data_IF_760275430395
#
_entry.id   IF_760275430395
#
_cell.length_a   1.000
_cell.length_b   1.000
_cell.length_c   1.000
_cell.angle_alpha   90.00
_cell.angle_beta   90.00
_cell.angle_gamma   90.00
#
_symmetry.space_group_name_H-M   'P 1'
#
loop_
_entity.id
_entity.type
_entity.pdbx_description
1 polymer ?
#
# COMPACT_ATOMS: atom_id res chain seq x y z
N UNK A 1 53.22 -5.14 32.95
CA UNK A 1 52.58 -4.68 33.13
C UNK A 1 50.86 -4.76 32.32
N UNK A 2 50.41 -4.70 33.39
CA UNK A 2 48.97 -5.66 32.85
C UNK A 2 47.98 -4.49 32.96
N UNK A 3 47.14 -4.18 31.66
CA UNK A 3 46.25 -3.05 31.69
C UNK A 3 45.17 -4.40 31.21
N UNK A 4 44.62 -4.49 32.08
CA UNK A 4 42.79 -5.25 32.23
C UNK A 4 42.08 -3.96 31.21
N UNK A 5 41.51 -4.35 30.18
CA UNK A 5 40.07 -3.84 29.68
C UNK A 5 39.31 -4.27 29.91
N UNK A 6 38.61 -3.78 31.05
CA UNK A 6 37.26 -4.23 31.36
C UNK A 6 36.23 -4.18 30.21
N UNK A 7 35.74 -5.01 29.75
CA UNK A 7 34.17 -5.59 28.86
C UNK A 7 33.18 -4.95 29.83
N UNK A 8 32.91 -3.53 29.73
CA UNK A 8 31.47 -3.15 29.85
C UNK A 8 30.54 -3.64 29.30
N UNK A 9 30.14 -5.25 29.61
CA UNK A 9 28.62 -6.00 29.02
C UNK A 9 27.55 -5.01 29.80
N UNK A 10 27.24 -4.40 28.39
CA UNK A 10 25.72 -3.65 29.29
C UNK A 10 24.69 -4.60 29.25
N UNK A 11 24.54 -5.55 30.94
CA UNK A 11 23.38 -6.28 31.23
C UNK A 11 21.91 -5.21 31.14
N UNK A 12 21.20 -5.17 29.76
CA UNK A 12 19.93 -4.65 29.84
C UNK A 12 19.12 -6.35 30.59
N UNK A 13 18.28 -5.92 31.18
CA UNK A 13 17.38 -6.37 32.49
C UNK A 13 16.06 -6.91 31.57
N UNK A 14 16.16 -7.73 31.26
CA UNK A 14 15.01 -8.11 30.53
C UNK A 14 13.53 -7.78 31.44
N UNK A 15 13.02 -7.38 31.24
CA UNK A 15 11.66 -7.27 32.18
C UNK A 15 10.30 -8.13 32.14
N UNK A 16 10.54 -8.91 30.93
CA UNK A 16 9.33 -10.07 30.23
C UNK A 16 9.29 -10.90 31.41
N UNK A 17 7.72 -10.56 31.99
CA UNK A 17 6.71 -11.42 32.75
C UNK A 17 7.52 -13.09 32.42
N UNK A 18 7.78 -13.69 33.34
CA UNK A 18 7.69 -15.48 32.82
C UNK A 18 6.68 -15.99 32.10
N UNK A 19 5.71 -15.44 32.16
CA UNK A 19 4.62 -16.28 31.70
C UNK A 19 3.70 -15.67 30.74
N UNK A 20 4.05 -14.77 29.93
CA UNK A 20 3.05 -13.64 28.84
C UNK A 20 3.24 -14.62 27.70
N UNK A 21 2.82 -15.45 27.14
CA UNK A 21 2.13 -16.60 26.15
C UNK A 21 1.77 -15.38 25.21
N UNK A 22 2.59 -15.04 23.98
CA UNK A 22 2.78 -14.39 22.84
C UNK A 22 0.86 -15.01 22.11
N UNK A 23 0.51 -14.13 21.90
CA UNK A 23 -1.03 -14.23 21.58
C UNK A 23 -0.89 -15.01 20.00
N UNK A 24 -1.76 -15.80 19.92
CA UNK A 24 -1.93 -16.88 18.39
C UNK A 24 -1.92 -15.68 17.48
N UNK A 25 -2.15 -14.75 17.27
CA UNK A 25 -2.60 -13.67 16.14
C UNK A 25 -1.55 -12.85 16.37
N UNK A 26 -0.11 -12.87 16.98
CA UNK A 26 0.67 -12.17 16.78
C UNK A 26 1.55 -11.32 15.84
N UNK A 27 1.96 -12.98 15.10
CA UNK A 27 2.30 -12.47 13.56
C UNK A 27 1.05 -12.07 12.95
N UNK A 28 0.06 -11.82 12.94
CA UNK A 28 -1.15 -11.48 12.31
C UNK A 28 -0.90 -10.05 12.11
N UNK A 29 -0.77 -9.56 13.59
CA UNK A 29 -0.86 -7.62 14.11
C UNK A 29 0.87 -7.92 13.33
N UNK A 30 1.75 -7.93 13.13
CA UNK A 30 2.91 -7.57 13.10
C UNK A 30 2.78 -7.59 12.06
N UNK A 31 2.17 -8.58 10.87
CA UNK A 31 2.23 -8.11 9.40
C UNK A 31 1.10 -6.95 9.01
N UNK A 32 0.16 -6.67 9.92
CA UNK A 32 -0.44 -5.62 9.73
C UNK A 32 0.33 -4.58 9.59
N UNK A 33 1.08 -4.61 10.76
CA UNK A 33 1.84 -3.04 11.06
C UNK A 33 2.99 -2.87 9.75
N UNK A 34 3.37 -3.69 8.78
CA UNK A 34 4.13 -3.81 7.53
C UNK A 34 3.09 -3.22 6.56
N UNK A 35 2.29 -3.20 6.42
CA UNK A 35 1.56 -2.40 5.29
C UNK A 35 0.08 -3.10 5.33
N UNK A 36 -0.89 -3.24 3.99
CA UNK A 36 -2.03 -3.97 3.97
C UNK A 36 -1.60 -5.38 3.52
N UNK A 37 -2.46 -6.45 4.41
CA UNK A 37 -2.66 -7.68 4.28
C UNK A 37 -3.98 -8.05 3.03
N UNK A 38 -3.33 -8.84 2.24
CA UNK A 38 -4.35 -9.75 1.55
C UNK A 38 -4.76 -11.02 1.49
N UNK A 39 -6.32 -11.25 0.79
CA UNK A 39 -6.75 -12.39 1.47
C UNK A 39 -6.00 -13.92 0.65
N UNK A 40 -4.93 -13.42 -0.58
CA UNK A 40 -3.91 -14.88 -0.75
C UNK A 40 -2.90 -15.05 0.14
N UNK A 41 -2.74 -13.66 1.17
CA UNK A 41 -1.73 -14.30 2.29
C UNK A 41 -2.07 -15.57 3.34
N UNK A 42 -2.35 -16.34 3.08
CA UNK A 42 -3.31 -17.39 3.53
C UNK A 42 -3.63 -17.20 5.42
N UNK A 43 -2.16 -17.72 5.48
CA UNK A 43 -2.16 -17.85 6.59
C UNK A 43 -2.57 -16.30 7.77
N UNK A 44 -1.85 -15.42 7.25
CA UNK A 44 -2.32 -14.67 7.85
C UNK A 44 -3.48 -13.82 7.60
N UNK A 45 -4.52 -14.27 7.01
CA UNK A 45 -5.23 -13.77 6.04
C UNK A 45 -6.29 -14.91 7.20
N UNK A 46 -6.43 -15.75 7.54
CA UNK A 46 -6.88 -17.00 8.78
C UNK A 46 -6.98 -16.11 9.88
N UNK A 47 -5.96 -15.90 10.20
CA UNK A 47 -5.72 -15.62 11.45
C UNK A 47 -6.20 -14.25 11.92
N UNK A 48 -6.34 -13.25 10.69
CA UNK A 48 -7.34 -12.02 10.78
C UNK A 48 -8.76 -12.31 11.19
N UNK A 49 -9.09 -13.00 10.31
CA UNK A 49 -10.63 -13.90 10.62
C UNK A 49 -10.81 -14.29 11.99
N UNK A 50 -10.24 -15.07 12.28
CA UNK A 50 -10.54 -15.81 13.11
C UNK A 50 -10.15 -14.68 14.75
N UNK A 51 -9.44 -14.09 14.85
CA UNK A 51 -9.25 -13.11 15.96
C UNK A 51 -9.68 -12.09 15.35
N UNK A 52 -10.65 -11.31 14.74
CA UNK A 52 -10.84 -10.33 14.55
C UNK A 52 -10.81 -9.50 15.75
N UNK A 53 -12.14 -9.83 16.51
CA UNK A 53 -12.25 -8.63 17.34
C UNK A 53 -10.80 -8.24 18.37
N UNK A 54 -10.17 -9.66 18.81
CA UNK A 54 -9.14 -9.32 19.79
C UNK A 54 -7.69 -8.46 18.91
N UNK A 55 -7.80 -8.26 17.54
CA UNK A 55 -7.03 -7.15 16.90
C UNK A 55 -7.43 -5.95 16.44
N UNK A 56 -9.12 -5.97 16.53
CA UNK A 56 -9.44 -4.33 16.72
C UNK A 56 -9.17 -3.82 18.24
N UNK A 57 -9.41 -4.90 18.85
CA UNK A 57 -9.68 -3.86 20.18
C UNK A 57 -8.32 -3.53 20.37
N UNK A 58 -6.88 -4.53 20.40
CA UNK A 58 -6.20 -4.67 20.35
C UNK A 58 -5.14 -3.49 19.93
N UNK A 59 -5.29 -2.96 18.20
CA UNK A 59 -4.88 -1.74 17.31
C UNK A 59 -5.29 -0.53 18.26
N UNK A 60 -6.83 -0.44 18.61
CA UNK A 60 -7.32 0.74 18.87
C UNK A 60 -6.89 1.26 20.40
N UNK A 61 -6.29 -0.03 20.96
CA UNK A 61 -5.22 0.53 22.23
C UNK A 61 -3.94 1.17 21.90
N UNK A 62 -3.64 1.19 20.76
CA UNK A 62 -2.68 1.74 20.44
C UNK A 62 -2.48 2.55 19.73
N UNK A 63 -4.05 3.32 19.18
CA UNK A 63 -4.07 4.39 18.56
C UNK A 63 -4.52 4.45 17.15
N UNK A 64 -4.71 3.10 16.79
CA UNK A 64 -5.07 2.66 15.17
C UNK A 64 -5.75 1.76 15.13
N UNK A 65 -6.94 1.79 14.25
CA UNK A 65 -8.03 1.23 13.28
C UNK A 65 -7.62 0.18 12.47
N UNK A 66 -8.39 -0.62 12.57
CA UNK A 66 -7.81 -1.88 11.39
C UNK A 66 -9.14 -1.85 10.85
N UNK A 67 -9.09 -1.77 9.62
CA UNK A 67 -9.81 -1.71 8.39
C UNK A 67 -9.93 -2.78 7.81
N UNK A 68 -10.68 -4.01 7.44
CA UNK A 68 -11.03 -5.10 7.24
C UNK A 68 -12.22 -5.43 5.79
N UNK A 69 -12.01 -4.97 4.55
CA UNK A 69 -12.99 -5.04 3.72
C UNK A 69 -12.94 -7.21 3.23
N UNK A 70 -13.91 -7.83 3.89
CA UNK A 70 -13.49 -9.18 3.54
C UNK A 70 -14.16 -9.70 1.79
N UNK A 71 -15.08 -8.77 1.52
CA UNK A 71 -15.48 -9.06 -0.19
C UNK A 71 -14.06 -8.63 -1.01
N UNK A 72 -13.51 -7.67 -0.47
CA UNK A 72 -12.72 -7.25 -1.73
C UNK A 72 -11.36 -7.96 -1.50
N UNK A 73 -11.29 -8.39 -0.14
CA UNK A 73 -10.29 -9.74 0.14
C UNK A 73 -9.04 -8.20 0.35
N UNK A 74 -9.03 -7.98 1.41
CA UNK A 74 -8.11 -6.83 1.46
C UNK A 74 -8.20 -6.49 3.48
N UNK A 75 -6.89 -6.04 4.18
CA UNK A 75 -6.87 -5.24 5.52
C UNK A 75 -5.75 -4.34 6.01
N UNK A 76 -6.18 -3.23 6.19
CA UNK A 76 -5.18 -1.97 6.59
C UNK A 76 -5.42 -0.88 8.10
N UNK A 77 -4.36 -1.06 8.49
CA UNK A 77 -3.93 -0.05 9.76
C UNK A 77 -4.52 1.47 9.11
N UNK A 78 -5.05 2.21 9.67
CA UNK A 78 -5.44 3.83 9.79
C UNK A 78 -5.35 4.52 11.31
N UNK A 79 -4.41 5.51 10.96
CA UNK A 79 -4.01 6.31 12.35
C UNK A 79 -5.66 6.69 12.86
N UNK A 80 -6.05 6.62 14.44
CA UNK A 80 -6.69 7.27 14.79
C UNK A 80 -6.63 8.77 15.00
N UNK A 81 -7.09 10.05 14.46
CA UNK A 81 -7.10 10.97 15.09
C UNK A 81 -7.17 11.31 16.82
N UNK A 82 -6.56 11.96 17.51
CA UNK A 82 -6.33 12.26 19.12
C UNK A 82 -7.09 13.13 19.40
N UNK A 83 -7.33 14.36 18.70
CA UNK A 83 -7.20 15.54 18.98
C UNK A 83 -7.93 15.93 17.52
N UNK A 84 -8.48 17.48 17.95
CA UNK A 84 -9.16 17.87 16.57
C UNK A 84 -8.59 18.82 15.53
N UNK A 85 -6.84 18.75 16.21
CA UNK A 85 -6.09 18.94 15.25
C UNK A 85 -5.00 17.90 14.69
N UNK A 86 -5.43 16.89 14.04
CA UNK A 86 -5.43 15.55 13.72
C UNK A 86 -4.04 14.68 14.21
N UNK A 87 -3.74 15.52 15.59
CA UNK A 87 -2.98 14.74 16.22
C UNK A 87 -2.86 13.21 16.21
N UNK A 88 -1.78 11.82 16.28
CA UNK A 88 -1.66 10.61 15.91
C UNK A 88 -0.85 10.20 16.92
N UNK A 89 -1.05 8.94 17.05
CA UNK A 89 0.41 8.04 17.57
C UNK A 89 1.81 7.97 16.69
N UNK A 90 1.45 8.70 15.26
CA UNK A 90 2.42 8.10 14.40
C UNK A 90 3.16 6.80 14.50
N UNK A 91 2.31 5.73 14.42
CA UNK A 91 2.56 4.65 14.36
C UNK A 91 2.23 3.68 12.84
N UNK A 92 1.93 4.02 12.18
CA UNK A 92 1.85 4.13 10.47
C UNK A 92 2.57 5.28 9.69
N UNK A 93 3.44 4.64 9.24
CA UNK A 93 3.96 5.92 8.32
C UNK A 93 3.51 6.20 7.08
N UNK A 94 3.02 8.07 7.40
CA UNK A 94 2.51 8.21 5.93
C UNK A 94 3.32 9.02 5.25
N UNK A 95 3.79 8.34 4.02
CA UNK A 95 4.65 8.33 2.75
C UNK A 95 4.07 9.11 2.00
N UNK A 96 4.36 10.39 1.47
CA UNK A 96 4.02 11.37 0.75
C UNK A 96 4.11 10.99 -0.83
N UNK A 97 3.63 10.60 -1.37
CA UNK A 97 3.48 9.64 -3.07
C UNK A 97 3.96 10.70 -4.35
N UNK A 98 5.14 10.58 -4.59
CA UNK A 98 5.38 11.69 -5.77
C UNK A 98 3.90 11.80 -6.83
N UNK A 99 4.23 12.42 -7.64
CA UNK A 99 3.44 12.80 -8.53
C UNK A 99 3.04 11.33 -9.27
N UNK A 100 4.17 11.25 -10.11
CA UNK A 100 4.12 9.93 -10.85
C UNK A 100 2.99 8.59 -10.40
N UNK A 101 3.96 8.50 -9.09
CA UNK A 101 3.65 7.57 -8.47
C UNK A 101 2.09 7.18 -8.20
N UNK A 102 1.16 8.98 -7.44
CA UNK A 102 -0.16 9.33 -7.51
C UNK A 102 -0.83 8.91 -8.99
N UNK A 103 -0.33 9.49 -9.82
CA UNK A 103 -0.81 9.61 -10.94
C UNK A 103 -1.28 7.89 -11.92
N UNK A 104 -0.16 6.83 -11.47
CA UNK A 104 -0.01 5.87 -11.98
C UNK A 104 -1.31 4.48 -11.07
N UNK A 105 -1.17 5.71 -9.92
CA UNK A 105 -2.80 4.93 -9.45
C UNK A 105 -4.04 5.20 -9.27
N UNK A 106 -4.13 6.42 -9.78
CA UNK A 106 -5.05 7.19 -10.17
C UNK A 106 -5.73 6.80 -10.89
N UNK A 107 -5.07 6.31 -12.21
CA UNK A 107 -4.87 5.56 -13.46
C UNK A 107 -5.57 3.84 -12.98
N UNK A 108 -4.57 3.47 -12.59
CA UNK A 108 -5.35 2.53 -11.82
C UNK A 108 -6.38 2.15 -11.31
N UNK A 109 -6.94 3.13 -10.29
CA UNK A 109 -7.92 3.33 -9.90
C UNK A 109 -9.31 2.73 -10.68
N UNK A 110 -9.19 4.07 -11.61
CA UNK A 110 -9.68 4.23 -12.81
C UNK A 110 -10.07 3.00 -13.82
N UNK A 111 -9.25 2.22 -14.07
CA UNK A 111 -9.39 1.16 -14.70
C UNK A 111 -10.00 -0.14 -14.14
N UNK A 112 -9.83 0.00 -12.66
CA UNK A 112 -10.28 -1.15 -11.99
C UNK A 112 -11.87 -0.63 -12.06
N UNK A 113 -12.11 0.41 -11.66
CA UNK A 113 -13.60 0.62 -11.92
C UNK A 113 -14.51 0.38 -13.26
N UNK A 114 -13.84 1.08 -14.33
CA UNK A 114 -14.35 0.05 -15.25
C UNK A 114 -14.07 -0.97 -16.32
N UNK A 115 -12.94 -1.79 -15.45
CA UNK A 115 -13.32 -3.52 -15.71
C UNK A 115 -14.21 -4.01 -14.56
N UNK A 116 -14.68 -3.34 -13.02
CA UNK A 116 -15.72 -4.18 -12.38
C UNK A 116 -17.32 -3.46 -13.35
N UNK A 117 -17.19 -2.49 -13.93
CA UNK A 117 -18.73 -2.28 -15.03
C UNK A 117 -18.71 -3.13 -16.21
N UNK A 118 -17.71 -3.41 -16.79
CA UNK A 118 -17.59 -4.12 -17.94
C UNK A 118 -17.44 -6.17 -17.92
N UNK A 119 -16.76 -6.21 -16.95
CA UNK A 119 -16.50 -8.01 -16.69
C UNK A 119 -16.60 -8.25 -15.33
N UNK A 120 -17.73 -8.98 -15.39
CA UNK A 120 -18.37 -9.89 -14.25
C UNK A 120 -17.76 -11.07 -14.11
N UNK A 121 -17.15 -11.48 -15.10
CA UNK A 121 -17.08 -13.09 -15.53
C UNK A 121 -15.26 -13.13 -14.31
N UNK A 122 -14.15 -12.16 -14.12
CA UNK A 122 -13.29 -11.75 -13.34
C UNK A 122 -13.41 -11.18 -11.99
N UNK A 123 -13.02 -11.82 -10.91
CA UNK A 123 -12.64 -10.88 -9.74
C UNK A 123 -11.80 -10.31 -9.67
N UNK A 124 -10.33 -10.58 -10.37
CA UNK A 124 -9.50 -9.85 -10.23
C UNK A 124 -9.06 -9.08 -11.77
N UNK A 125 -8.63 -7.62 -12.27
CA UNK A 125 -8.14 -7.35 -12.78
C UNK A 125 -6.42 -7.66 -13.44
N UNK A 126 -6.14 -7.76 -14.42
CA UNK A 126 -4.51 -7.84 -14.98
C UNK A 126 -4.40 -6.99 -15.64
N UNK A 127 -2.66 -6.79 -15.62
CA UNK A 127 -2.30 -5.60 -16.51
C UNK A 127 -1.03 -5.71 -17.19
N UNK A 128 -0.86 -5.82 -18.23
CA UNK A 128 0.82 -5.57 -18.48
C UNK A 128 1.29 -4.42 -18.44
N UNK A 129 2.96 -4.52 -18.10
CA UNK A 129 3.65 -3.17 -18.11
C UNK A 129 3.61 -2.39 -19.54
N UNK A 130 3.51 -3.68 -20.76
CA UNK A 130 2.73 -2.60 -22.10
C UNK A 130 2.01 -1.60 -22.14
N UNK A 131 0.68 -2.24 -21.36
CA UNK A 131 -0.59 -1.37 -21.27
C UNK A 131 -0.85 -0.28 -20.39
N UNK A 132 0.05 -0.68 -19.10
CA UNK A 132 0.48 0.21 -18.05
C UNK A 132 0.66 1.78 -18.57
N UNK A 133 2.07 1.29 -19.64
CA UNK A 133 2.91 2.43 -20.38
C UNK A 133 2.30 3.37 -21.32
N UNK A 134 1.27 2.69 -22.28
CA UNK A 134 0.54 3.29 -22.95
C UNK A 134 -1.07 4.29 -22.26
N UNK A 135 -1.28 3.48 -21.31
CA UNK A 135 -2.06 4.46 -20.97
C UNK A 135 -1.65 5.59 -19.72
N UNK A 136 -0.47 5.55 -19.34
CA UNK A 136 0.15 6.71 -19.01
C UNK A 136 1.09 7.76 -19.46
N UNK A 137 1.09 7.11 -20.45
CA UNK A 137 1.64 8.33 -22.10
C UNK A 137 0.64 8.87 -22.48
N UNK A 138 -0.80 8.44 -22.04
CA UNK A 138 -1.72 9.32 -23.07
C UNK A 138 -1.96 10.63 -22.08
N UNK A 139 -1.54 10.77 -20.67
CA UNK A 139 -1.68 12.02 -19.58
C UNK A 139 -0.60 12.72 -20.01
N UNK A 140 0.59 12.68 -20.64
CA UNK A 140 1.70 13.57 -20.77
C UNK A 140 1.66 14.14 -21.80
N UNK A 141 1.32 15.31 -22.35
CA UNK A 141 1.49 15.76 -23.53
C UNK A 141 2.43 16.39 -23.70
N UNK A 142 3.42 16.73 -23.30
CA UNK A 142 5.30 17.60 -22.86
C UNK A 142 5.74 16.11 -23.98
N UNK A 143 7.02 16.22 -24.59
CA UNK A 143 7.94 15.02 -24.97
C UNK A 143 8.73 14.58 -24.22
N UNK A 144 8.92 15.84 -23.36
CA UNK A 144 10.24 15.85 -21.98
C UNK A 144 9.39 14.62 -21.03
N UNK A 145 8.71 15.29 -20.44
CA UNK A 145 7.89 14.65 -19.49
C UNK A 145 7.56 13.27 -19.43
N UNK A 146 7.24 12.69 -20.96
CA UNK A 146 6.66 11.35 -21.43
C UNK A 146 8.32 10.69 -21.32
N UNK A 147 9.32 11.05 -21.76
CA UNK A 147 10.45 10.79 -22.10
C UNK A 147 10.80 9.94 -20.78
N UNK A 148 11.01 10.84 -19.75
CA UNK A 148 11.25 10.77 -18.23
C UNK A 148 10.33 9.69 -17.28
N UNK A 149 9.06 9.92 -18.13
CA UNK A 149 8.34 8.98 -17.20
C UNK A 149 8.25 7.08 -17.64
N UNK A 150 8.91 7.33 -19.10
CA UNK A 150 9.09 5.99 -19.75
C UNK A 150 10.45 5.28 -19.33
N UNK A 151 11.45 5.80 -18.82
CA UNK A 151 12.31 5.54 -18.28
C UNK A 151 12.21 5.42 -17.14
N UNK A 152 11.68 6.27 -16.08
CA UNK A 152 11.81 5.61 -14.60
C UNK A 152 10.31 4.84 -14.46
N UNK A 153 9.39 4.31 -15.16
CA UNK A 153 8.84 3.30 -15.24
C UNK A 153 8.92 2.37 -14.20
N UNK A 154 9.16 1.62 -14.61
CA UNK A 154 9.94 0.37 -14.12
C UNK A 154 10.00 1.02 -12.26
N UNK A 155 10.58 1.71 -11.88
CA UNK A 155 10.56 2.52 -10.75
C UNK A 155 8.99 3.00 -9.88
N UNK A 156 8.45 3.70 -10.37
CA UNK A 156 6.83 3.45 -9.63
C UNK A 156 6.16 2.43 -9.94
N UNK A 157 6.30 1.25 -10.64
CA UNK A 157 5.54 0.12 -11.05
C UNK A 157 6.45 -0.86 -9.54
N UNK A 158 7.43 -0.74 -9.30
CA UNK A 158 7.89 -1.10 -7.99
C UNK A 158 7.51 -0.56 -6.76
N UNK A 159 7.57 0.98 -6.88
CA UNK A 159 6.75 1.59 -5.72
C UNK A 159 5.38 1.42 -5.40
N UNK A 160 4.78 1.22 -6.18
CA UNK A 160 3.37 1.15 -6.13
C UNK A 160 3.03 -0.79 -6.26
N UNK A 161 3.94 -1.35 -5.95
CA UNK A 161 4.12 -2.93 -5.61
C UNK A 161 4.49 -3.40 -4.37
N UNK A 162 5.42 -2.20 -3.91
CA UNK A 162 6.07 -2.04 -2.33
C UNK A 162 4.66 -1.41 -1.53
N UNK A 163 3.82 -0.76 -1.95
CA UNK A 163 2.58 -0.09 -1.23
C UNK A 163 1.81 -1.00 -1.30
N UNK A 164 1.55 -2.35 -1.73
CA UNK A 164 0.52 -3.23 -2.21
C UNK A 164 -0.61 -3.15 -2.58
N UNK A 165 -0.27 -2.63 -3.96
CA UNK A 165 -1.69 -1.58 -4.93
C UNK A 165 -1.12 -2.53 -5.97
N UNK A 166 -0.36 -2.76 -6.39
CA UNK A 166 -0.26 -4.13 -7.17
C UNK A 166 0.78 -5.18 -6.82
N UNK A 167 0.76 -6.77 -7.57
CA UNK A 167 0.41 -7.84 -7.26
C UNK A 167 1.62 -8.62 -8.63
N UNK A 168 2.68 -8.29 -8.52
CA UNK A 168 3.49 -8.96 -9.82
C UNK A 168 3.12 -10.47 -10.11
N UNK A 169 2.34 -10.71 -10.95
CA UNK A 169 1.71 -12.44 -11.41
C UNK A 169 2.40 -13.06 -12.02
N UNK A 170 3.37 -12.51 -13.24
CA UNK A 170 4.04 -13.40 -14.07
C UNK A 170 5.50 -12.09 -14.66
N UNK A 171 6.43 -12.80 -14.51
CA UNK A 171 7.65 -11.96 -15.27
C UNK A 171 8.55 -12.81 -16.50
N UNK A 172 8.78 -11.95 -17.41
CA UNK A 172 8.66 -12.26 -18.88
C UNK A 172 10.58 -12.33 -18.96
N UNK A 173 10.94 -12.89 -18.66
CA UNK A 173 12.53 -13.31 -18.95
C UNK A 173 13.23 -12.47 -19.91
N UNK A 174 12.73 -12.48 -20.97
CA UNK A 174 12.67 -12.05 -22.20
C UNK A 174 12.12 -10.49 -23.02
N UNK A 175 11.08 -10.63 -22.29
CA UNK A 175 10.40 -9.01 -22.79
C UNK A 175 9.54 -8.62 -21.62
N UNK A 176 10.52 -8.13 -20.65
CA UNK A 176 9.64 -6.84 -19.74
C UNK A 176 8.85 -6.41 -19.98
N UNK A 177 8.45 -5.76 -20.89
CA UNK A 177 6.99 -5.45 -21.10
C UNK A 177 5.86 -6.30 -20.97
N UNK A 178 6.06 -7.70 -21.15
CA UNK A 178 4.83 -8.82 -21.11
C UNK A 178 4.87 -9.04 -19.62
N UNK A 179 5.93 -8.58 -18.85
CA UNK A 179 5.41 -8.46 -17.24
C UNK A 179 3.64 -8.38 -16.97
N UNK A 180 3.59 -8.99 -15.96
CA UNK A 180 1.73 -9.09 -15.67
C UNK A 180 1.50 -8.50 -14.14
N UNK A 181 0.73 -8.16 -13.57
CA UNK A 181 0.26 -7.16 -12.61
C UNK A 181 -1.13 -7.55 -12.71
N UNK A 182 -1.57 -8.19 -10.94
CA UNK A 182 -2.59 -8.05 -10.47
C UNK A 182 -2.83 -6.41 -9.92
N UNK A 183 -3.94 -5.42 -10.23
CA UNK A 183 -4.31 -4.39 -9.61
C UNK A 183 -5.37 -5.01 -8.43
N UNK A 184 -4.36 -4.20 -6.93
CA UNK A 184 -5.04 -4.61 -6.05
C UNK A 184 -6.37 -3.72 -5.63
N UNK A 185 -8.02 -4.02 -5.36
CA UNK A 185 -9.11 -3.61 -4.63
C UNK A 185 -8.52 -2.94 -3.64
N UNK A 186 -7.63 -2.74 -2.79
CA UNK A 186 -7.44 -1.74 -1.45
C UNK A 186 -6.85 -0.20 -2.15
N UNK A 187 -7.11 -0.41 -3.81
CA UNK A 187 -6.99 1.04 -3.98
C UNK A 187 -7.72 1.83 -3.94
N UNK A 188 -9.25 1.07 -4.25
CA UNK A 188 -10.84 2.27 -3.92
C UNK A 188 -10.97 2.60 -2.66
N UNK A 189 -10.04 1.55 -1.67
CA UNK A 189 -10.17 2.44 -0.22
C UNK A 189 -8.94 3.42 -0.06
N UNK A 190 -8.27 3.34 -0.89
CA UNK A 190 -7.13 4.96 -0.58
C UNK A 190 -6.78 5.56 -1.92
N UNK A 191 -7.93 5.21 -2.91
CA UNK A 191 -8.08 6.79 -3.62
C UNK A 191 -9.68 6.76 -3.77
N UNK A 192 -10.32 7.43 -2.88
CA UNK A 192 -11.94 7.48 -2.94
C UNK A 192 -12.21 7.94 -3.66
N UNK A 193 -13.79 8.10 -4.68
CA UNK A 193 -14.27 8.81 -5.81
C UNK A 193 -13.84 10.53 -5.46
N UNK A 194 -13.96 11.11 -4.67
CA UNK A 194 -13.19 12.87 -4.28
C UNK A 194 -12.34 12.66 -4.84
N UNK A 195 -11.36 11.81 -4.20
CA UNK A 195 -9.63 12.22 -4.45
C UNK A 195 -9.61 12.01 -5.87
N UNK A 196 -10.33 10.76 -6.59
CA UNK A 196 -10.08 10.16 -7.64
C UNK A 196 -10.74 11.35 -9.11
N UNK A 197 -11.56 11.72 -9.04
CA UNK A 197 -12.65 13.15 -9.53
C UNK A 197 -11.53 14.61 -9.40
N UNK A 198 -11.10 14.51 -8.00
CA UNK A 198 -10.36 15.72 -8.19
C UNK A 198 -8.86 15.39 -8.59
N UNK A 199 -8.31 14.78 -8.77
CA UNK A 199 -6.99 14.25 -9.33
C UNK A 199 -7.45 14.57 -11.62
N UNK A 200 -8.48 13.97 -12.03
CA UNK A 200 -8.92 13.56 -13.08
C UNK A 200 -9.32 15.00 -13.59
N UNK A 201 -9.45 16.09 -12.75
CA UNK A 201 -9.89 17.38 -13.06
C UNK A 201 -8.35 18.22 -13.52
N UNK A 202 -8.16 17.73 -12.43
CA UNK A 202 -6.37 18.99 -12.69
C UNK A 202 -5.54 18.12 -13.56
N UNK A 203 -6.18 16.76 -14.08
CA UNK A 203 -5.29 16.06 -15.19
C UNK A 203 -5.87 16.71 -16.50
N UNK A 204 -6.89 17.08 -16.90
CA UNK A 204 -7.40 18.12 -17.69
C UNK A 204 -7.42 19.22 -18.19
N UNK A 205 -7.21 19.85 -16.86
CA UNK A 205 -7.21 21.38 -17.05
C UNK A 205 -5.55 22.10 -15.97
N UNK A 206 -4.77 21.53 -17.11
CA UNK A 206 -3.09 21.36 -16.49
C UNK A 206 -2.63 23.05 -15.83
N UNK A 207 -3.48 24.41 -16.53
CA UNK A 207 -3.25 26.01 -16.34
C UNK A 207 -3.64 26.75 -15.20
N UNK A 208 -3.96 25.86 -14.09
CA UNK A 208 -4.11 26.64 -12.93
C UNK A 208 -2.78 26.35 -12.10
N UNK A 209 -2.11 27.11 -11.49
CA UNK A 209 -1.27 27.18 -10.57
C UNK A 209 -1.68 26.39 -9.18
N UNK A 210 -1.07 25.34 -8.74
CA UNK A 210 -1.10 25.03 -7.16
C UNK A 210 -1.10 26.15 -6.41
N UNK A 211 -1.92 26.89 -5.87
CA UNK A 211 -1.57 27.83 -4.72
C UNK A 211 -1.54 26.71 -3.29
N UNK A 212 -0.01 27.06 -2.96
CA UNK A 212 0.70 26.31 -1.77
C UNK A 212 -0.15 26.89 -0.30
#
# INVERSE_FOLDING_TARGET
>A
MNTLFSENAATGTSYLPAQQKVQPWAKCAARLLKGALHDDEEEAWNKLVIYKIELIEWFAQIGVELLIDQRDGFAYLRQIELDDKGTTVGLVQRRPLSYEVTLLCVILRKMLDEFELNDTSSRNMYITRKLLRVELESFFKEKANRMKLIRELNRYIEEVVELGYLKKVRSDSSNAEEDSFEVRRILKARFDDDTLQYFLQQLESPDEPIEE
#
